data_IF_005545081768
#
_entry.id   IF_005545081768
#
_cell.length_a   1.000
_cell.length_b   1.000
_cell.length_c   1.000
_cell.angle_alpha   90.00
_cell.angle_beta   90.00
_cell.angle_gamma   90.00
#
_symmetry.space_group_name_H-M   'P 1'
#
loop_
_entity.id
_entity.type
_entity.pdbx_description
1 polymer ?
#
# COMPACT_ATOMS: atom_id res chain seq x y z
N UNK A 1 18.16 28.00 23.44
CA UNK A 1 17.41 28.60 22.80
C UNK A 1 17.10 27.43 21.47
N UNK A 2 15.51 26.83 21.77
CA UNK A 2 15.34 25.88 21.19
C UNK A 2 14.79 27.08 19.82
N UNK A 3 15.61 26.24 18.87
CA UNK A 3 14.55 26.60 16.83
C UNK A 3 13.41 25.82 16.84
N UNK A 4 12.05 26.42 17.22
CA UNK A 4 11.12 25.88 16.78
C UNK A 4 10.98 26.00 15.27
N UNK A 5 10.88 24.55 15.11
CA UNK A 5 10.79 24.23 13.16
C UNK A 5 9.33 24.62 13.62
N UNK A 6 9.03 25.49 12.45
CA UNK A 6 7.84 25.86 12.01
C UNK A 6 7.59 25.20 11.03
N UNK A 7 6.78 23.96 11.04
CA UNK A 7 5.70 22.82 10.51
C UNK A 7 5.57 24.17 9.45
N UNK A 8 6.05 24.37 8.04
CA UNK A 8 5.26 24.77 6.42
C UNK A 8 4.08 24.19 6.80
N UNK A 9 2.82 24.66 7.08
CA UNK A 9 1.40 24.05 6.37
C UNK A 9 1.35 24.59 5.18
N UNK A 10 2.16 23.20 4.13
CA UNK A 10 1.53 23.68 2.86
C UNK A 10 -0.24 23.93 2.85
N UNK A 11 -0.01 24.96 2.07
CA UNK A 11 -1.77 25.37 1.73
C UNK A 11 -2.64 24.00 0.75
N UNK A 12 -3.34 23.99 1.05
CA UNK A 12 -4.59 22.20 0.31
C UNK A 12 -4.50 23.21 -1.15
N UNK A 13 -3.90 22.43 -2.32
CA UNK A 13 -4.52 22.66 -3.55
C UNK A 13 -5.49 22.75 -3.90
N UNK A 14 -6.52 23.59 -4.23
CA UNK A 14 -7.73 23.24 -4.77
C UNK A 14 -8.41 22.51 -5.80
N UNK A 15 -6.95 22.57 -6.37
CA UNK A 15 -6.84 22.15 -7.99
C UNK A 15 -6.20 20.52 -7.55
N UNK A 16 -5.54 19.81 -7.11
CA UNK A 16 -5.34 18.75 -6.52
C UNK A 16 -6.46 17.33 -7.01
N UNK A 17 -5.73 16.90 -7.61
CA UNK A 17 -7.04 15.72 -7.83
C UNK A 17 -7.67 14.79 -7.18
N UNK A 18 -7.12 14.51 -5.80
CA UNK A 18 -7.83 14.22 -4.36
C UNK A 18 -8.62 15.36 -3.40
N UNK A 19 -8.21 16.28 -3.87
CA UNK A 19 -9.13 17.96 -3.13
C UNK A 19 -9.99 17.83 -2.80
N UNK A 20 -11.12 17.33 -2.19
CA UNK A 20 -13.09 18.01 -2.17
C UNK A 20 -13.11 19.50 -1.77
N UNK A 21 -13.95 19.65 -2.65
CA UNK A 21 -14.43 20.98 -1.97
C UNK A 21 -16.03 20.85 -1.46
N UNK A 22 -16.21 21.12 -0.18
CA UNK A 22 -17.28 20.93 0.54
C UNK A 22 -18.35 21.70 0.71
N UNK A 23 -18.28 23.50 0.04
CA UNK A 23 -18.75 24.49 0.41
C UNK A 23 -20.14 23.92 0.11
N UNK A 24 -20.37 23.54 -1.30
CA UNK A 24 -22.12 22.77 -1.60
C UNK A 24 -22.79 21.74 -0.66
N UNK A 25 -22.44 21.25 0.28
CA UNK A 25 -22.69 20.57 1.59
C UNK A 25 -22.96 21.49 2.18
N UNK A 26 -22.63 22.28 2.86
CA UNK A 26 -22.52 23.17 4.14
C UNK A 26 -22.14 22.83 4.72
N UNK A 27 -22.71 23.11 6.05
CA UNK A 27 -22.32 22.69 7.98
C UNK A 27 -23.61 22.45 8.78
N UNK A 28 -24.60 22.04 7.98
CA UNK A 28 -26.03 21.74 8.30
C UNK A 28 -25.76 20.21 8.91
N UNK A 29 -25.77 19.46 9.95
CA UNK A 29 -25.89 18.66 10.16
C UNK A 29 -26.77 17.67 9.52
N UNK A 30 -26.56 16.46 8.81
CA UNK A 30 -27.04 15.60 8.14
C UNK A 30 -27.67 16.16 6.80
N UNK A 31 -26.46 16.99 6.12
CA UNK A 31 -26.61 17.28 5.11
C UNK A 31 -25.76 16.45 4.15
N UNK A 32 -25.91 15.81 3.46
CA UNK A 32 -25.09 14.71 2.72
C UNK A 32 -24.99 14.66 1.23
N UNK A 33 -23.87 14.24 0.57
CA UNK A 33 -23.30 14.41 -1.07
C UNK A 33 -22.25 13.32 -1.37
N UNK A 34 -22.64 12.62 -2.57
CA UNK A 34 -22.16 11.41 -3.03
C UNK A 34 -21.73 12.16 -4.28
N UNK A 35 -20.57 11.82 -4.63
CA UNK A 35 -19.47 12.06 -5.78
C UNK A 35 -18.75 10.75 -5.86
N UNK A 36 -18.75 10.12 -7.46
CA UNK A 36 -17.97 9.29 -8.24
C UNK A 36 -17.47 10.48 -8.86
N UNK A 37 -15.95 9.91 -8.98
CA UNK A 37 -14.54 10.72 -9.95
C UNK A 37 -13.61 9.57 -10.35
N UNK A 38 -12.46 9.80 -11.08
CA UNK A 38 -12.13 9.12 -11.90
C UNK A 38 -10.28 10.75 -11.12
N UNK A 39 -9.89 10.16 -10.71
CA UNK A 39 -8.76 10.73 -10.34
C UNK A 39 -7.51 10.04 -11.03
N UNK A 40 -6.14 10.77 -11.28
CA UNK A 40 -4.84 10.26 -11.61
C UNK A 40 -3.94 10.31 -9.77
N UNK A 41 -3.37 8.99 -10.33
CA UNK A 41 -2.70 8.36 -8.80
C UNK A 41 -1.46 9.18 -8.36
N UNK A 42 -1.81 9.80 -7.42
CA UNK A 42 -0.01 10.18 -6.91
C UNK A 42 0.99 9.74 -7.04
N UNK A 43 2.32 10.25 -6.69
CA UNK A 43 3.55 9.75 -6.52
C UNK A 43 3.57 8.71 -5.66
N UNK A 44 4.53 7.98 -5.53
CA UNK A 44 4.97 6.72 -4.35
C UNK A 44 3.19 6.44 -3.93
N UNK A 45 2.65 6.04 -4.49
CA UNK A 45 1.55 5.13 -3.82
C UNK A 45 1.63 3.59 -3.82
N UNK A 46 2.53 3.27 -2.64
CA UNK A 46 2.47 1.78 -2.96
C UNK A 46 3.69 1.92 -1.73
N UNK A 47 4.08 0.41 -1.93
CA UNK A 47 5.93 -0.14 -0.91
C UNK A 47 6.61 -0.44 -2.13
N UNK A 48 7.93 -0.94 -2.04
CA UNK A 48 9.08 -1.25 -3.05
C UNK A 48 8.39 -2.33 -3.74
N UNK A 49 7.64 -3.49 -3.71
CA UNK A 49 7.53 -4.56 -4.36
C UNK A 49 6.17 -4.38 -5.12
N UNK A 50 5.07 -3.53 -4.74
CA UNK A 50 4.08 -3.47 -5.56
C UNK A 50 3.23 -2.17 -4.67
N UNK A 51 2.23 -1.89 -6.23
CA UNK A 51 1.92 -0.24 -6.02
C UNK A 51 0.98 0.06 -6.90
N UNK A 52 0.24 1.00 -7.07
CA UNK A 52 -0.42 2.27 -8.19
C UNK A 52 0.38 2.64 -8.80
N UNK A 53 0.35 2.57 -10.14
CA UNK A 53 1.45 3.40 -10.84
C UNK A 53 1.00 4.74 -10.89
N UNK A 54 2.54 5.32 -10.94
CA UNK A 54 1.92 6.95 -10.99
C UNK A 54 0.99 7.70 -11.74
N UNK A 55 -0.13 8.41 -12.38
CA UNK A 55 -0.69 8.97 -13.16
C UNK A 55 -2.09 7.70 -13.27
N UNK A 56 -2.17 6.51 -12.93
CA UNK A 56 -2.87 5.69 -13.40
C UNK A 56 -4.57 5.75 -13.06
N UNK A 57 -5.06 5.56 -13.48
CA UNK A 57 -6.69 6.34 -12.93
C UNK A 57 -7.16 5.28 -11.58
N UNK A 58 -7.40 6.60 -10.65
CA UNK A 58 -8.38 5.66 -9.55
C UNK A 58 -9.96 6.25 -9.74
N UNK A 59 -10.42 5.22 -9.72
CA UNK A 59 -11.94 5.13 -9.36
C UNK A 59 -12.30 5.60 -8.02
N UNK A 60 -12.84 6.56 -8.03
CA UNK A 60 -12.83 7.36 -6.34
C UNK A 60 -14.31 7.42 -6.40
N UNK A 61 -14.91 6.54 -5.30
CA UNK A 61 -16.64 6.79 -5.35
C UNK A 61 -16.80 6.97 -3.81
N UNK A 62 -17.22 8.43 -3.24
CA UNK A 62 -17.33 9.14 -1.97
C UNK A 62 -18.66 9.78 -1.44
N UNK A 63 -18.58 9.85 -0.31
CA UNK A 63 -20.00 9.97 0.35
C UNK A 63 -19.73 10.96 1.27
N UNK A 64 -19.88 12.08 1.49
CA UNK A 64 -19.95 13.25 2.56
C UNK A 64 -20.88 13.44 3.31
N UNK A 65 -21.00 13.64 4.36
CA UNK A 65 -22.19 13.79 5.59
C UNK A 65 -21.55 14.94 6.57
N UNK A 66 -22.37 15.93 6.23
CA UNK A 66 -21.97 17.06 7.62
C UNK A 66 -22.49 16.65 8.51
N UNK A 67 -21.85 16.82 9.74
CA UNK A 67 -22.18 16.65 11.27
C UNK A 67 -21.52 17.62 12.19
N UNK A 68 -21.62 17.32 13.30
CA UNK A 68 -21.91 19.15 14.40
C UNK A 68 -20.34 19.15 14.51
N UNK A 69 -19.02 18.41 14.35
CA UNK A 69 -18.05 18.51 14.44
C UNK A 69 -17.06 18.76 12.86
N UNK A 70 -17.45 18.56 12.03
CA UNK A 70 -16.73 18.33 10.88
C UNK A 70 -17.58 17.64 9.86
N UNK A 71 -17.06 17.34 8.63
CA UNK A 71 -17.66 16.49 7.38
C UNK A 71 -16.87 15.13 8.05
N UNK A 72 -17.39 13.75 8.30
CA UNK A 72 -17.64 12.84 7.93
C UNK A 72 -17.06 12.57 6.32
N UNK A 73 -16.24 11.39 6.16
CA UNK A 73 -15.95 11.28 4.76
C UNK A 73 -15.88 9.34 4.59
N UNK A 74 -16.68 8.46 4.04
CA UNK A 74 -16.68 7.51 3.46
C UNK A 74 -16.51 7.07 2.02
N UNK A 75 -16.02 6.12 2.00
CA UNK A 75 -15.89 6.00 0.39
C UNK A 75 -15.24 4.81 -0.29
N UNK A 76 -14.97 4.73 -1.15
CA UNK A 76 -13.68 3.14 -1.95
C UNK A 76 -13.22 4.15 -2.99
N UNK A 77 -11.98 3.50 -2.78
CA UNK A 77 -11.46 3.72 -4.09
C UNK A 77 -10.34 2.69 -4.70
N UNK A 78 -10.84 2.50 -6.38
CA UNK A 78 -10.23 1.10 -6.83
C UNK A 78 -9.05 1.41 -7.91
N UNK A 79 -8.05 0.69 -7.66
CA UNK A 79 -6.52 1.40 -8.51
C UNK A 79 -6.26 -0.11 -9.48
N UNK A 80 -5.72 0.04 -10.42
CA UNK A 80 -4.69 -1.08 -10.67
C UNK A 80 -3.35 -1.11 -9.98
N UNK A 81 -2.80 -2.39 -9.95
CA UNK A 81 -1.59 -2.47 -9.07
C UNK A 81 -0.68 -3.05 -10.52
N UNK A 82 0.49 -2.71 -9.92
CA UNK A 82 1.50 -3.34 -10.79
C UNK A 82 2.69 -3.69 -9.81
N UNK A 83 3.71 -4.64 -9.96
CA UNK A 83 4.76 -4.85 -8.78
C UNK A 83 5.40 -6.41 -9.38
N UNK A 84 6.12 -6.68 -8.87
CA UNK A 84 7.03 -8.38 -9.01
C UNK A 84 6.89 -8.94 -8.34
N UNK A 85 7.07 -10.53 -8.31
CA UNK A 85 6.34 -11.74 -7.80
C UNK A 85 7.39 -11.81 -6.81
N UNK A 86 7.16 -11.55 -5.76
CA UNK A 86 7.96 -11.63 -4.02
C UNK A 86 8.59 -13.12 -4.42
N UNK A 87 8.55 -14.50 -5.38
CA UNK A 87 8.93 -15.52 -5.03
C UNK A 87 10.26 -15.78 -6.72
N UNK A 88 9.78 -15.12 -7.73
CA UNK A 88 10.20 -15.07 -8.87
C UNK A 88 10.64 -14.10 -9.85
N UNK A 89 10.35 -12.81 -9.31
CA UNK A 89 11.17 -11.61 -9.78
C UNK A 89 10.05 -11.10 -11.15
N UNK A 90 9.08 -11.87 -11.05
CA UNK A 90 7.95 -11.69 -12.46
C UNK A 90 6.88 -10.44 -12.27
N UNK A 91 6.88 -9.58 -13.13
CA UNK A 91 5.67 -8.51 -13.25
C UNK A 91 4.60 -9.18 -12.86
N UNK A 92 3.97 -8.20 -11.89
CA UNK A 92 2.45 -9.14 -11.56
C UNK A 92 1.84 -7.36 -12.16
N UNK A 93 0.78 -7.81 -12.24
CA UNK A 93 -0.44 -6.86 -12.73
C UNK A 93 -1.62 -7.45 -11.94
N UNK A 94 -2.76 -6.32 -10.91
CA UNK A 94 -3.60 -7.03 -10.62
C UNK A 94 -4.41 -5.60 -10.02
N UNK A 95 -5.46 -5.68 -9.16
CA UNK A 95 -6.03 -4.35 -8.87
C UNK A 95 -6.63 -4.16 -7.39
N UNK A 96 -6.73 -3.54 -6.82
CA UNK A 96 -7.12 -3.51 -5.47
C UNK A 96 -8.11 -2.12 -5.01
N UNK A 97 -9.20 -2.31 -4.29
CA UNK A 97 -10.44 -1.99 -3.50
C UNK A 97 -10.18 -1.88 -2.16
N UNK A 98 -9.75 -0.33 -2.13
CA UNK A 98 -10.27 0.00 -0.10
C UNK A 98 -11.13 0.68 0.24
N UNK A 99 -11.86 0.36 1.17
CA UNK A 99 -12.65 1.35 1.52
C UNK A 99 -12.23 2.07 2.65
N UNK A 100 -12.90 3.58 2.83
CA UNK A 100 -12.03 4.42 4.30
C UNK A 100 -13.10 4.80 4.68
N UNK A 101 -12.86 5.33 6.06
CA UNK A 101 -13.77 6.53 6.85
C UNK A 101 -12.82 7.12 7.16
N UNK A 102 -13.59 8.60 7.43
CA UNK A 102 -13.03 9.65 8.03
C UNK A 102 -13.17 10.74 8.39
N UNK A 103 -13.24 11.51 9.60
CA UNK A 103 -13.75 12.74 10.01
C UNK A 103 -12.83 13.84 10.11
N UNK A 104 -12.49 14.56 8.91
CA UNK A 104 -12.59 16.10 8.72
C UNK A 104 -13.17 17.05 9.69
N UNK A 105 -12.22 17.21 10.96
CA UNK A 105 -13.26 18.60 11.77
C UNK A 105 -12.84 19.69 11.11
N UNK A 106 -13.62 20.60 11.35
CA UNK A 106 -13.89 21.71 11.37
C UNK A 106 -13.03 22.89 12.10
N UNK A 107 -11.98 23.91 11.24
CA UNK A 107 -10.96 24.47 11.69
C UNK A 107 -11.09 25.28 12.56
N UNK A 108 -12.80 25.90 12.96
CA UNK A 108 -13.05 26.30 13.99
C UNK A 108 -13.84 25.53 15.62
N UNK A 109 -13.59 24.35 15.29
CA UNK A 109 -13.96 23.84 16.57
C UNK A 109 -12.80 23.78 17.40
N UNK A 110 -13.11 23.99 18.50
CA UNK A 110 -12.28 24.09 19.89
C UNK A 110 -12.13 22.36 19.52
N UNK A 111 -11.27 21.71 20.14
CA UNK A 111 -10.93 20.07 20.44
C UNK A 111 -10.67 20.63 21.55
N UNK A 112 -11.39 20.33 22.13
CA UNK A 112 -10.95 20.14 23.80
C UNK A 112 -10.05 19.38 24.44
N UNK A 113 -9.48 19.13 25.13
CA UNK A 113 -7.59 19.08 25.47
C UNK A 113 -7.27 17.83 25.04
N UNK A 114 -7.93 16.93 24.15
CA UNK A 114 -7.87 15.69 23.71
C UNK A 114 -7.74 15.67 22.05
N UNK A 115 -7.15 16.85 21.48
CA UNK A 115 -6.93 17.14 20.07
C UNK A 115 -5.88 16.63 20.10
N UNK A 116 -5.78 14.97 19.42
CA UNK A 116 -4.79 13.97 19.17
C UNK A 116 -3.92 14.65 18.00
N UNK A 117 -2.63 14.21 17.65
CA UNK A 117 -1.56 15.08 17.03
C UNK A 117 -2.05 14.54 15.26
N UNK A 118 -3.28 13.46 15.38
CA UNK A 118 -3.66 12.90 13.85
C UNK A 118 -4.99 13.26 13.56
N UNK A 119 -5.43 14.15 14.09
CA UNK A 119 -6.91 14.72 13.84
C UNK A 119 -6.46 15.75 12.66
N UNK A 120 -7.67 14.97 11.41
CA UNK A 120 -7.29 15.80 10.20
C UNK A 120 -8.66 16.79 10.44
N UNK A 121 -8.07 17.79 9.66
CA UNK A 121 -8.67 19.18 9.62
C UNK A 121 -9.48 19.67 8.20
N UNK A 122 -10.65 20.48 8.03
CA UNK A 122 -10.32 20.91 6.91
C UNK A 122 -9.93 22.40 6.79
N UNK A 123 -9.75 22.79 5.54
CA UNK A 123 -8.79 24.16 5.17
C UNK A 123 -9.54 25.08 4.43
N UNK A 124 -9.99 25.87 5.46
CA UNK A 124 -11.35 26.17 4.66
C UNK A 124 -12.82 25.37 4.35
N UNK A 125 -13.18 25.40 3.48
CA UNK A 125 -14.31 24.12 2.82
C UNK A 125 -13.33 22.94 2.41
N UNK A 126 -12.08 23.49 2.26
CA UNK A 126 -11.25 21.80 1.07
C UNK A 126 -10.85 20.69 2.29
N UNK A 127 -11.51 19.46 1.85
CA UNK A 127 -10.77 18.31 2.16
C UNK A 127 -9.45 17.55 1.49
N UNK A 128 -8.48 17.29 2.07
CA UNK A 128 -7.52 16.28 1.08
C UNK A 128 -7.28 15.02 1.37
N UNK A 129 -8.07 14.19 0.43
CA UNK A 129 -8.00 12.53 0.13
C UNK A 129 -6.73 11.83 0.47
N UNK A 130 -6.21 12.84 -0.42
CA UNK A 130 -4.52 12.02 -0.76
C UNK A 130 -4.41 10.84 0.59
N UNK A 131 -3.78 11.94 1.66
CA UNK A 131 -3.11 10.79 2.93
C UNK A 131 -4.14 9.80 3.34
N UNK A 132 -5.52 9.84 3.12
CA UNK A 132 -6.65 9.01 3.89
C UNK A 132 -6.55 7.48 2.20
N UNK A 133 -6.59 7.86 1.36
CA UNK A 133 -6.46 7.09 0.27
C UNK A 133 -5.21 6.44 0.27
N UNK A 134 -3.88 7.20 0.60
CA UNK A 134 -2.46 6.48 0.37
C UNK A 134 -2.91 5.43 1.87
N UNK A 135 -2.92 5.46 2.81
CA UNK A 135 -3.25 4.80 4.24
C UNK A 135 -4.09 3.91 3.86
N UNK A 136 -5.23 3.96 3.70
CA UNK A 136 -5.92 2.81 3.29
C UNK A 136 -5.55 1.88 2.01
N UNK A 137 -4.81 2.51 1.19
CA UNK A 137 -4.17 1.71 -0.04
C UNK A 137 -2.73 1.18 0.36
N UNK A 138 -1.96 1.87 1.30
CA UNK A 138 -0.45 0.87 1.32
C UNK A 138 -1.12 -0.56 2.81
N UNK A 139 -1.89 0.07 3.35
CA UNK A 139 -2.55 -1.18 4.42
C UNK A 139 -2.87 -1.85 3.64
N UNK A 140 -3.68 -2.49 2.47
CA UNK A 140 -4.12 -3.16 2.16
C UNK A 140 -3.70 -3.55 1.06
N UNK A 141 -1.96 -3.57 0.46
CA UNK A 141 -1.04 -4.40 -0.24
C UNK A 141 -0.70 -5.22 0.05
N UNK A 142 -0.56 -6.23 -0.83
CA UNK A 142 -0.07 -7.69 -0.16
C UNK A 142 1.23 -7.33 0.21
N UNK A 143 1.49 -7.91 1.15
CA UNK A 143 3.18 -7.97 1.74
C UNK A 143 4.48 -8.95 0.93
N UNK A 144 3.53 -9.87 0.21
CA UNK A 144 4.30 -10.41 -1.00
C UNK A 144 3.17 -10.95 -2.27
N UNK A 145 3.48 -10.03 -2.92
CA UNK A 145 2.67 -9.91 -4.21
C UNK A 145 3.13 -11.19 -5.04
N UNK A 146 2.32 -12.38 -5.49
CA UNK A 146 2.72 -13.66 -6.44
C UNK A 146 2.18 -13.57 -7.91
N UNK A 147 2.92 -13.79 -8.77
CA UNK A 147 2.48 -14.28 -10.22
C UNK A 147 1.58 -15.54 -10.30
N UNK A 148 1.17 -16.17 -9.06
CA UNK A 148 0.59 -17.45 -9.13
C UNK A 148 0.81 -17.85 -7.52
N UNK A 149 -0.35 -18.57 -7.13
CA UNK A 149 -0.21 -19.14 -5.78
C UNK A 149 1.11 -20.24 -5.27
N UNK A 150 0.95 -20.71 -6.30
CA UNK A 150 2.19 -21.92 -6.06
C UNK A 150 3.40 -21.99 -6.97
N UNK A 151 3.94 -20.24 -7.21
CA UNK A 151 4.92 -19.88 -7.52
C UNK A 151 6.02 -20.85 -7.35
N UNK A 152 6.92 -21.37 -8.22
CA UNK A 152 8.03 -22.11 -7.20
C UNK A 152 8.82 -21.44 -7.38
N UNK A 153 9.41 -20.06 -7.46
CA UNK A 153 10.63 -18.86 -7.51
C UNK A 153 11.30 -19.36 -7.93
N UNK A 154 12.78 -18.84 -7.74
CA UNK A 154 14.05 -18.55 -8.24
C UNK A 154 14.60 -19.98 -7.37
N UNK A 155 15.49 -20.54 -8.26
CA UNK A 155 16.61 -21.34 -7.75
C UNK A 155 17.76 -21.23 -6.94
N UNK A 156 17.91 -21.28 -5.32
CA UNK A 156 18.49 -20.97 -4.23
C UNK A 156 20.30 -20.56 -4.47
N UNK A 157 20.77 -21.51 -5.47
CA UNK A 157 22.17 -21.97 -6.12
C UNK A 157 22.54 -21.00 -7.20
N UNK A 158 21.77 -20.88 -7.98
CA UNK A 158 22.11 -20.08 -9.42
C UNK A 158 20.96 -18.88 -9.84
N UNK A 159 20.00 -18.64 -9.13
CA UNK A 159 18.46 -17.63 -9.36
C UNK A 159 17.88 -18.00 -10.94
N UNK A 160 17.81 -19.42 -11.47
CA UNK A 160 17.40 -19.48 -12.38
C UNK A 160 15.67 -19.63 -12.33
N UNK A 161 14.80 -19.17 -12.86
CA UNK A 161 13.46 -19.54 -12.69
C UNK A 161 13.22 -21.04 -12.12
N UNK A 162 12.63 -21.46 -11.26
CA UNK A 162 11.94 -22.87 -11.12
C UNK A 162 10.83 -23.40 -12.20
N UNK A 163 10.26 -22.39 -12.73
CA UNK A 163 9.23 -22.46 -13.16
C UNK A 163 9.45 -22.89 -14.95
N UNK A 164 10.95 -22.32 -15.23
CA UNK A 164 11.55 -22.31 -16.27
C UNK A 164 12.46 -23.78 -16.66
N UNK A 165 13.35 -24.16 -15.69
CA UNK A 165 14.48 -24.90 -14.95
C UNK A 165 13.71 -26.52 -15.54
N UNK A 166 13.80 -27.04 -16.39
CA UNK A 166 13.95 -28.48 -16.70
C UNK A 166 13.82 -29.09 -15.72
N UNK A 167 13.04 -30.60 -15.62
CA UNK A 167 12.79 -31.66 -14.37
C UNK A 167 14.00 -31.97 -13.94
N UNK A 168 15.45 -32.00 -14.89
CA UNK A 168 16.51 -32.94 -14.29
C UNK A 168 17.18 -30.98 -13.68
N UNK A 169 16.85 -30.17 -13.88
CA UNK A 169 17.21 -29.37 -12.63
C UNK A 169 17.84 -29.42 -11.39
N UNK A 170 19.59 -29.86 -11.15
CA UNK A 170 19.55 -30.15 -9.96
C UNK A 170 20.93 -29.25 -9.55
N UNK A 171 21.28 -29.09 -8.25
CA UNK A 171 22.76 -28.78 -8.05
C UNK A 171 23.54 -29.54 -7.28
N UNK A 172 24.46 -30.34 -7.24
CA UNK A 172 24.89 -31.64 -6.40
C UNK A 172 26.20 -30.95 -5.59
N UNK A 173 25.36 -29.55 -4.90
CA UNK A 173 26.52 -28.37 -4.30
C UNK A 173 26.18 -29.25 -2.46
N UNK A 174 26.82 -29.86 -2.46
CA UNK A 174 26.29 -30.12 -1.12
C UNK A 174 27.45 -28.71 -0.55
N UNK A 175 26.28 -28.23 0.53
CA UNK A 175 26.98 -27.13 1.39
C UNK A 175 28.76 -27.62 2.37
N UNK A 176 29.87 -26.87 1.82
CA UNK A 176 31.15 -27.16 2.66
C UNK A 176 31.38 -27.58 3.56
N UNK A 177 30.44 -26.97 4.33
CA UNK A 177 30.23 -27.03 6.30
C UNK A 177 30.27 -28.85 6.75
N UNK A 178 28.93 -29.68 4.79
CA UNK A 178 28.56 -30.86 5.25
C UNK A 178 29.39 -31.58 4.88
N UNK A 179 30.68 -31.13 3.97
CA UNK A 179 31.38 -31.72 3.52
C UNK A 179 31.91 -33.38 3.82
N UNK A 180 32.21 -32.91 5.79
CA UNK A 180 33.14 -33.85 6.42
C UNK A 180 31.99 -34.59 6.46
N UNK A 181 30.92 -34.62 6.87
CA UNK A 181 29.83 -35.54 7.44
C UNK A 181 29.29 -36.54 6.12
N UNK A 182 29.35 -35.86 4.71
CA UNK A 182 29.25 -36.31 3.57
C UNK A 182 30.20 -37.95 3.35
N UNK A 183 31.57 -37.45 3.75
CA UNK A 183 32.77 -38.59 3.65
C UNK A 183 32.48 -39.60 4.61
N UNK A 184 32.04 -38.91 6.02
CA UNK A 184 31.41 -40.46 6.61
C UNK A 184 30.50 -40.85 6.37
N UNK A 185 29.53 -40.89 5.79
CA UNK A 185 28.44 -41.55 5.07
C UNK A 185 29.10 -42.52 3.96
N UNK A 186 29.71 -41.91 3.25
CA UNK A 186 30.39 -42.90 2.23
C UNK A 186 31.47 -44.28 2.99
N UNK A 187 32.06 -43.65 4.14
CA UNK A 187 33.24 -44.83 4.55
C UNK A 187 31.97 -45.78 5.00
N UNK A 188 31.39 -45.38 5.30
CA UNK A 188 30.17 -46.18 6.13
C UNK A 188 29.26 -47.32 5.25
N UNK A 189 29.42 -47.04 3.89
CA UNK A 189 28.86 -47.54 3.32
C UNK A 189 29.65 -48.77 2.42
N UNK A 190 30.74 -48.17 2.22
CA UNK A 190 31.98 -49.09 1.98
C UNK A 190 32.25 -50.34 2.97
N UNK A 191 32.34 -49.84 4.40
CA UNK A 191 32.39 -50.58 5.37
C UNK A 191 31.64 -51.89 5.17
N UNK A 192 30.36 -51.79 4.56
CA UNK A 192 28.79 -52.84 5.00
C UNK A 192 28.68 -53.37 3.71
N UNK A 193 29.45 -53.27 2.40
CA UNK A 193 29.73 -54.38 1.33
C UNK A 193 30.74 -55.00 1.31
N UNK A 194 31.41 -55.60 2.56
CA UNK A 194 32.76 -55.87 2.69
C UNK A 194 32.71 -56.70 3.38
#
# INVERSE_FOLDING_TARGET
MPHGSRKNLTRIDPRAPLVIDTHALGRRPGSMREESRTVPAPTDLGVEMVGVPEGADIELDVRLEAVMEGVLISGTARAPLAGECGRCLEPVTSSIEVDFQELFVYSDTRSGEIAGEDERRLEGDLIDLEPVVRDATVLALPLSPLCQDDCPGLCSECGVRLADAGPDHDHEAVDPRWAALQGMLDQRQEDQEG
#
